data_IF_339880739503
#
_entry.id   IF_339880739503
#
_cell.length_a   1.000
_cell.length_b   1.000
_cell.length_c   1.000
_cell.angle_alpha   90.00
_cell.angle_beta   90.00
_cell.angle_gamma   90.00
#
_symmetry.space_group_name_H-M   'P 1'
#
loop_
_entity.id
_entity.type
_entity.pdbx_description
1 polymer ?
#
# COMPACT_ATOMS: atom_id res chain seq x y z
N UNK A 1 7.10 5.55 17.89
CA UNK A 1 5.65 5.66 17.37
C UNK A 1 5.93 4.14 15.95
N UNK A 2 4.82 3.28 16.16
CA UNK A 2 4.98 2.42 15.08
C UNK A 2 4.86 3.00 13.42
N UNK A 3 4.93 2.72 12.74
CA UNK A 3 4.61 3.52 11.70
C UNK A 3 3.29 2.85 10.93
N UNK A 4 2.28 3.22 10.49
CA UNK A 4 1.10 2.75 9.90
C UNK A 4 1.37 1.99 8.82
N UNK A 5 1.49 1.10 8.98
CA UNK A 5 1.27 0.49 7.16
C UNK A 5 0.10 0.25 6.50
N UNK A 6 0.19 0.85 5.07
CA UNK A 6 -0.67 0.99 4.07
C UNK A 6 -0.53 -0.22 2.76
N UNK A 7 -1.54 -0.74 2.57
CA UNK A 7 -1.28 -2.02 1.44
C UNK A 7 -2.37 -0.93 0.02
N UNK A 8 -1.56 -0.66 -0.37
CA UNK A 8 -2.43 0.29 -1.60
C UNK A 8 -2.69 -0.43 -3.18
N UNK A 9 -3.99 -0.32 -3.61
CA UNK A 9 -3.83 -1.76 -4.81
C UNK A 9 -4.75 -0.84 -5.64
N UNK A 10 -3.94 -0.48 -6.67
CA UNK A 10 -4.41 0.28 -7.84
C UNK A 10 -4.19 -0.41 -9.46
N UNK A 11 -4.74 -0.17 -10.06
CA UNK A 11 -4.38 -0.21 -11.55
C UNK A 11 -3.68 0.40 -12.73
N UNK A 12 -3.85 1.54 -12.45
CA UNK A 12 -3.13 2.77 -12.71
C UNK A 12 -1.82 3.17 -12.23
N UNK A 13 -0.94 2.81 -13.13
CA UNK A 13 0.81 2.92 -12.18
C UNK A 13 0.92 4.07 -11.98
N UNK A 14 0.40 5.45 -12.49
CA UNK A 14 1.11 6.82 -12.61
C UNK A 14 0.88 7.28 -11.48
N UNK A 15 -1.02 7.16 -11.04
CA UNK A 15 -1.85 7.05 -9.66
C UNK A 15 -0.86 6.77 -8.91
N UNK A 16 -1.07 5.72 -8.83
CA UNK A 16 -0.42 4.75 -7.49
C UNK A 16 1.19 4.71 -7.51
N UNK A 17 2.07 5.18 -8.39
CA UNK A 17 3.31 5.67 -7.96
C UNK A 17 3.12 7.15 -7.14
N UNK A 18 1.74 8.13 -7.85
CA UNK A 18 1.73 9.05 -6.94
C UNK A 18 1.30 8.90 -5.18
N UNK A 19 0.72 8.41 -5.43
CA UNK A 19 0.25 8.51 -4.00
C UNK A 19 1.25 7.33 -3.32
N UNK A 20 2.05 6.48 -3.86
CA UNK A 20 2.73 5.75 -3.21
C UNK A 20 4.05 6.64 -2.18
N UNK A 21 3.83 8.10 -3.39
CA UNK A 21 5.48 9.32 -2.68
C UNK A 21 4.42 10.34 -1.73
N UNK A 22 3.20 10.15 -1.75
CA UNK A 22 2.87 11.30 -0.79
C UNK A 22 2.01 10.57 0.61
N UNK A 23 1.71 9.13 0.14
CA UNK A 23 1.48 8.63 1.52
C UNK A 23 3.48 8.10 2.34
N UNK A 24 4.19 8.28 1.65
CA UNK A 24 5.59 7.90 2.06
C UNK A 24 6.41 9.16 3.01
N UNK A 25 5.98 10.29 2.14
CA UNK A 25 5.91 11.79 3.10
C UNK A 25 5.52 12.27 3.91
N UNK A 26 4.16 11.67 3.92
CA UNK A 26 3.33 11.64 5.20
C UNK A 26 3.88 10.96 6.42
N UNK A 27 4.94 9.94 6.25
CA UNK A 27 5.29 8.78 7.15
C UNK A 27 4.75 7.62 7.23
N UNK A 28 3.97 7.00 6.29
CA UNK A 28 3.82 5.84 6.31
C UNK A 28 4.61 4.72 5.53
N UNK A 29 4.44 3.64 5.86
CA UNK A 29 5.06 2.63 5.55
C UNK A 29 4.04 1.86 4.23
N UNK A 30 4.06 1.83 3.14
CA UNK A 30 3.71 1.81 1.71
C UNK A 30 3.76 0.73 0.85
N UNK A 31 3.06 -0.25 1.04
CA UNK A 31 2.96 -1.17 -0.23
C UNK A 31 2.15 -1.30 -1.26
N UNK A 32 2.58 -1.47 -2.67
CA UNK A 32 1.76 -1.06 -3.52
C UNK A 32 1.60 -2.42 -4.45
N UNK A 33 0.28 -2.64 -4.90
CA UNK A 33 0.20 -3.76 -6.09
C UNK A 33 -1.04 -3.03 -6.98
N UNK A 34 -0.48 -3.79 -8.24
CA UNK A 34 -0.87 -2.90 -9.46
C UNK A 34 -2.40 -3.96 -10.02
N UNK A 35 -2.80 -4.79 -9.01
CA UNK A 35 -3.79 -6.69 -9.16
C UNK A 35 -3.83 -6.08 -7.80
N UNK A 36 -5.22 -6.88 -8.28
CA UNK A 36 -5.54 -7.95 -6.69
C UNK A 36 -4.99 -9.21 -6.86
N UNK A 37 -4.21 -9.73 -7.68
CA UNK A 37 -3.85 -11.09 -7.91
C UNK A 37 -3.27 -11.24 -6.45
N UNK A 38 -2.98 -12.16 -5.54
CA UNK A 38 -2.36 -12.47 -4.27
C UNK A 38 -2.87 -11.29 -3.19
N UNK A 39 -3.29 -10.27 -3.09
CA UNK A 39 -3.55 -9.35 -2.57
C UNK A 39 -4.17 -10.11 -0.93
N UNK A 40 -4.62 -11.08 -0.83
CA UNK A 40 -4.94 -11.75 0.39
C UNK A 40 -3.51 -12.11 0.95
N UNK A 41 -3.27 -12.88 0.60
CA UNK A 41 -1.30 -13.42 0.73
C UNK A 41 -0.89 -12.62 1.73
N UNK A 42 -0.61 -11.24 0.74
CA UNK A 42 -0.18 -9.99 1.28
C UNK A 42 -0.63 -9.13 2.67
N UNK A 43 -2.29 -9.42 2.69
CA UNK A 43 -2.85 -8.44 3.60
C UNK A 43 -2.32 -10.01 4.59
N UNK A 44 -2.10 -11.06 4.50
CA UNK A 44 -1.65 -11.91 6.14
C UNK A 44 -0.66 -12.29 6.36
N UNK A 45 0.50 -11.77 5.52
CA UNK A 45 1.61 -11.63 5.70
C UNK A 45 2.26 -10.31 5.94
N UNK A 46 1.51 -9.13 5.59
CA UNK A 46 1.74 -8.05 5.76
C UNK A 46 0.95 -7.21 7.29
N UNK A 47 -0.47 -7.60 7.21
CA UNK A 47 -0.90 -7.49 8.63
C UNK A 47 -1.39 -5.78 8.81
N UNK A 48 -1.26 -5.29 7.47
CA UNK A 48 -1.44 -3.51 6.76
C UNK A 48 -2.31 -2.82 7.96
N UNK A 49 -2.14 -1.91 8.33
CA UNK A 49 -3.52 -1.30 9.34
C UNK A 49 -4.35 -0.49 8.58
N UNK A 50 -3.93 -0.51 7.06
CA UNK A 50 -5.49 0.35 6.29
C UNK A 50 -5.05 -0.63 4.97
N UNK A 51 -6.03 -1.08 4.55
CA UNK A 51 -6.17 -1.70 3.26
C UNK A 51 -6.39 -0.69 2.54
N UNK A 52 -6.12 -0.32 0.92
CA UNK A 52 -6.99 1.01 0.27
C UNK A 52 -6.52 0.88 -0.78
#
# INVERSE_FOLDING_TARGET
MEKIKVLLVDDDLDFGNTAVLLLKKAGYEVYFQNTLFGVESLIMKLSPNLPV
#
